data_IF_503370668659
#
_entry.id   IF_503370668659
#
_cell.length_a   1.000
_cell.length_b   1.000
_cell.length_c   1.000
_cell.angle_alpha   90.00
_cell.angle_beta   90.00
_cell.angle_gamma   90.00
#
_symmetry.space_group_name_H-M   'P 1'
#
loop_
_entity.id
_entity.type
_entity.pdbx_description
1 polymer ?
#
# COMPACT_ATOMS: atom_id res chain seq x y z
N UNK A 1 -4.77 20.24 -5.64
CA UNK A 1 -3.60 19.17 -5.49
C UNK A 1 -4.42 18.01 -5.65
N UNK A 2 -4.69 17.40 -6.90
CA UNK A 2 -5.82 16.43 -6.98
C UNK A 2 -5.05 15.14 -6.50
N UNK A 3 -6.23 14.37 -5.80
CA UNK A 3 -5.71 13.40 -4.55
C UNK A 3 -6.15 11.63 -5.06
N UNK A 4 -5.56 10.87 -4.92
CA UNK A 4 -6.25 9.75 -5.84
C UNK A 4 -7.92 9.26 -4.91
N UNK A 5 -8.31 8.59 -6.07
CA UNK A 5 -9.33 7.37 -5.33
C UNK A 5 -8.78 6.59 -4.37
N UNK A 6 -8.10 5.75 -4.90
CA UNK A 6 -7.10 5.35 -3.31
C UNK A 6 -6.89 5.84 -1.74
N UNK A 7 -6.36 7.24 -2.10
CA UNK A 7 -6.12 7.87 -0.74
C UNK A 7 -7.61 8.15 -0.20
N UNK A 8 -8.75 8.82 -1.33
CA UNK A 8 -9.90 9.10 -0.32
C UNK A 8 -10.58 8.33 0.25
N UNK A 9 -10.50 6.80 -0.32
CA UNK A 9 -11.15 5.54 0.18
C UNK A 9 -10.43 5.03 1.30
N UNK A 10 -9.05 5.41 1.54
CA UNK A 10 -8.27 5.41 2.72
C UNK A 10 -8.67 6.22 3.72
N UNK A 11 -9.18 7.68 3.54
CA UNK A 11 -9.43 8.11 4.61
C UNK A 11 -10.64 8.05 5.09
N UNK A 12 -11.57 7.55 4.36
CA UNK A 12 -13.09 7.38 4.86
C UNK A 12 -13.03 6.04 5.33
N UNK A 13 -12.44 5.05 5.28
CA UNK A 13 -12.01 3.67 6.07
C UNK A 13 -11.31 4.46 7.25
N UNK A 14 -10.52 5.12 7.64
CA UNK A 14 -9.82 5.72 8.60
C UNK A 14 -10.86 6.46 9.53
N UNK A 15 -12.42 7.08 8.88
CA UNK A 15 -13.70 7.54 9.65
C UNK A 15 -14.30 6.61 10.43
N UNK A 16 -14.18 5.28 9.81
CA UNK A 16 -15.07 4.50 10.98
C UNK A 16 -14.12 3.75 11.79
N UNK A 17 -12.58 3.99 11.64
CA UNK A 17 -12.16 3.44 12.58
C UNK A 17 -12.21 4.94 13.90
N UNK A 18 -12.40 5.96 13.52
CA UNK A 18 -12.21 7.23 14.35
C UNK A 18 -13.78 7.03 14.94
N UNK A 19 -14.68 6.85 14.71
CA UNK A 19 -16.08 6.03 15.38
C UNK A 19 -15.94 5.52 16.30
N UNK A 20 -15.39 4.30 15.45
CA UNK A 20 -15.07 3.04 17.02
C UNK A 20 -14.30 3.54 18.34
N UNK A 21 -13.31 3.98 17.71
CA UNK A 21 -12.04 5.18 19.16
C UNK A 21 -13.44 6.21 20.03
N UNK A 22 -13.88 6.68 19.09
CA UNK A 22 -15.16 7.46 19.99
C UNK A 22 -16.49 7.11 20.74
N UNK A 23 -16.54 5.21 20.30
CA UNK A 23 -16.94 4.65 20.86
C UNK A 23 -16.61 4.21 22.53
N UNK A 24 -15.37 3.79 22.36
CA UNK A 24 -14.32 3.03 23.22
C UNK A 24 -14.46 4.10 24.57
N UNK A 25 -15.30 4.74 25.76
CA UNK A 25 -16.10 5.03 26.43
C UNK A 25 -15.16 4.41 27.72
N UNK A 26 -14.31 3.86 27.63
CA UNK A 26 -13.68 2.79 28.99
C UNK A 26 -12.43 3.46 29.38
N UNK A 27 -12.50 3.33 30.87
CA UNK A 27 -10.61 3.80 31.42
C UNK A 27 -9.81 3.12 30.94
N UNK A 28 -8.17 3.56 30.65
CA UNK A 28 -7.75 2.95 30.97
C UNK A 28 -7.03 3.28 32.81
N UNK A 29 -6.45 1.76 32.97
CA UNK A 29 -5.86 0.64 32.53
C UNK A 29 -7.55 0.08 32.70
N UNK A 30 -7.78 -1.16 31.21
CA UNK A 30 -8.67 -1.79 31.08
C UNK A 30 -8.86 -2.68 32.51
N UNK A 31 -10.44 -2.44 33.71
CA UNK A 31 -11.26 -3.29 34.55
C UNK A 31 -11.16 -4.66 33.47
N UNK A 32 -11.27 -5.69 34.24
CA UNK A 32 -11.46 -7.26 34.04
C UNK A 32 -12.63 -7.61 33.35
N UNK A 33 -13.62 -6.97 33.92
CA UNK A 33 -15.35 -7.05 33.44
C UNK A 33 -15.34 -6.24 31.85
N UNK A 34 -14.74 -5.19 31.53
CA UNK A 34 -14.90 -4.55 30.18
C UNK A 34 -13.86 -4.85 29.50
N UNK A 35 -12.77 -5.79 29.59
CA UNK A 35 -12.17 -6.56 28.34
C UNK A 35 -12.23 -7.18 27.31
N UNK A 36 -13.34 -7.85 26.67
CA UNK A 36 -13.80 -8.20 25.90
C UNK A 36 -14.59 -6.97 24.78
N UNK A 37 -15.23 -5.78 25.66
CA UNK A 37 -15.30 -4.68 25.32
C UNK A 37 -14.37 -3.66 24.57
N UNK A 38 -13.36 -3.82 25.31
CA UNK A 38 -12.31 -2.78 24.92
C UNK A 38 -11.36 -3.85 23.87
N UNK A 39 -11.00 -5.06 23.78
CA UNK A 39 -10.69 -6.18 23.14
C UNK A 39 -11.49 -6.02 21.08
N UNK A 40 -12.38 -5.86 21.82
CA UNK A 40 -13.35 -5.52 20.13
C UNK A 40 -13.00 -4.16 20.02
N UNK A 41 -13.27 -3.53 20.20
CA UNK A 41 -13.22 -1.60 20.01
C UNK A 41 -12.00 -1.56 19.83
N UNK A 42 -10.88 -1.88 20.30
CA UNK A 42 -9.39 -1.70 20.26
C UNK A 42 -9.02 -2.32 19.16
N UNK A 43 -8.95 -3.53 19.17
CA UNK A 43 -8.42 -4.65 18.61
C UNK A 43 -8.96 -4.14 17.16
N UNK A 44 -10.25 -4.66 17.40
CA UNK A 44 -11.24 -4.20 15.81
C UNK A 44 -10.31 -2.74 14.89
N UNK A 45 -10.46 -1.88 15.84
CA UNK A 45 -9.72 -0.41 15.17
C UNK A 45 -8.26 -0.79 14.90
N UNK A 46 -7.55 -1.16 15.75
CA UNK A 46 -6.44 -1.76 15.08
C UNK A 46 -6.30 -2.75 13.99
N UNK A 47 -7.10 -3.73 13.69
CA UNK A 47 -7.33 -4.51 12.37
C UNK A 47 -7.90 -3.69 10.98
N UNK A 48 -8.12 -3.17 11.60
CA UNK A 48 -9.11 -2.06 10.50
C UNK A 48 -8.66 -0.83 9.85
N UNK A 49 -7.81 -0.38 10.63
CA UNK A 49 -6.33 0.72 10.34
C UNK A 49 -5.46 0.07 9.64
N UNK A 50 -4.70 -1.32 9.72
CA UNK A 50 -4.01 -2.32 8.72
C UNK A 50 -4.33 -2.61 7.65
N UNK A 51 -5.74 -3.27 7.77
CA UNK A 51 -6.51 -3.70 6.54
C UNK A 51 -6.86 -2.26 5.76
N UNK A 52 -6.99 -1.31 5.76
CA UNK A 52 -7.23 0.00 5.33
C UNK A 52 -6.00 1.00 4.36
N UNK A 53 -5.06 0.37 4.94
CA UNK A 53 -3.48 0.54 4.54
C UNK A 53 -3.05 -0.19 3.99
N UNK A 54 -3.36 -1.16 3.95
CA UNK A 54 -3.16 -2.89 2.90
C UNK A 54 -4.12 -2.28 1.40
N UNK A 55 -5.21 -1.93 1.75
CA UNK A 55 -6.16 -1.96 0.66
C UNK A 55 -5.72 -0.70 -0.20
N UNK A 56 -5.69 0.29 0.44
CA UNK A 56 -4.56 1.77 -0.06
C UNK A 56 -3.50 1.34 -0.76
N UNK A 57 -2.93 0.69 -0.67
CA UNK A 57 -1.18 -0.14 -1.38
C UNK A 57 -1.93 -0.67 -2.64
N UNK A 58 -2.71 -1.84 -1.91
CA UNK A 58 -3.11 -2.81 -3.64
C UNK A 58 -3.67 -2.06 -4.50
N UNK A 59 -5.02 -0.62 -3.82
CA UNK A 59 -5.22 -0.06 -5.18
C UNK A 59 -4.25 1.01 -5.70
N UNK A 60 -3.22 1.69 -5.15
CA UNK A 60 -2.31 2.63 -5.63
C UNK A 60 -1.80 2.41 -6.63
N UNK A 61 -1.12 0.97 -7.16
CA UNK A 61 -1.09 0.83 -8.39
C UNK A 61 -1.55 0.76 -9.43
N UNK A 62 -3.10 -0.06 -9.34
CA UNK A 62 -4.20 0.34 -10.45
C UNK A 62 -4.70 1.59 -10.92
N UNK A 63 -4.52 2.82 -9.52
CA UNK A 63 -4.96 3.54 -10.45
C UNK A 63 -3.88 4.68 -11.21
N UNK A 64 -3.14 5.01 -10.94
CA UNK A 64 -1.98 5.13 -11.76
C UNK A 64 -0.96 4.46 -12.36
N UNK A 65 -0.94 3.34 -12.56
CA UNK A 65 -0.18 2.65 -14.21
C UNK A 65 -1.68 2.28 -14.52
N UNK A 66 -3.15 2.21 -14.75
CA UNK A 66 -3.99 2.62 -15.61
C UNK A 66 -3.68 3.67 -16.43
N UNK A 67 -2.88 5.24 -15.99
CA UNK A 67 -2.64 6.30 -17.04
C UNK A 67 -1.39 5.85 -18.39
N UNK A 68 -0.70 4.96 -17.86
CA UNK A 68 0.22 4.14 -18.40
C UNK A 68 -0.57 3.41 -19.81
N UNK A 69 -0.81 2.29 -19.45
CA UNK A 69 -2.26 1.91 -20.03
C UNK A 69 -3.09 2.53 -21.15
N UNK A 70 -3.99 3.20 -20.64
CA UNK A 70 -4.63 3.95 -21.60
C UNK A 70 -3.60 5.03 -22.48
N UNK A 71 -3.03 5.25 -22.04
CA UNK A 71 -1.97 5.88 -23.35
C UNK A 71 -0.84 4.82 -23.84
N UNK A 72 -1.01 3.58 -23.54
CA UNK A 72 -0.35 2.59 -24.36
C UNK A 72 0.74 3.24 -25.76
N UNK A 73 -0.73 3.15 -26.53
CA UNK A 73 -0.20 4.29 -27.99
C UNK A 73 0.86 5.25 -28.35
N UNK A 74 0.95 6.07 -26.94
CA UNK A 74 1.75 7.70 -26.92
C UNK A 74 2.96 7.12 -26.39
N UNK A 75 3.29 5.82 -25.60
CA UNK A 75 4.33 5.22 -25.04
C UNK A 75 5.21 4.47 -25.15
N UNK A 76 6.57 4.75 -25.22
CA UNK A 76 7.33 4.17 -25.98
C UNK A 76 8.10 3.52 -24.84
N UNK A 77 7.49 1.96 -24.99
CA UNK A 77 7.63 0.85 -23.63
C UNK A 77 9.35 1.31 -23.35
N UNK A 78 10.03 1.20 -24.47
CA UNK A 78 11.46 0.74 -23.91
C UNK A 78 12.43 2.17 -23.11
N UNK A 79 11.40 3.03 -23.04
CA UNK A 79 11.81 3.95 -22.31
C UNK A 79 11.24 3.94 -20.62
N UNK A 80 10.74 2.88 -20.35
CA UNK A 80 9.97 2.80 -18.79
C UNK A 80 11.20 2.04 -18.04
N UNK A 81 10.64 2.70 -16.96
CA UNK A 81 11.57 1.73 -16.12
C UNK A 81 12.36 0.24 -15.84
N UNK A 82 13.21 -0.46 -15.99
CA UNK A 82 13.53 -1.14 -16.33
C UNK A 82 12.56 -2.60 -15.28
N UNK A 83 13.06 -2.22 -14.36
CA UNK A 83 12.06 -3.10 -12.83
C UNK A 83 10.14 -3.11 -13.55
N UNK A 84 10.21 -1.93 -14.21
CA UNK A 84 8.39 -1.95 -14.22
C UNK A 84 8.39 -2.97 -15.32
N UNK A 85 8.98 -2.50 -16.75
CA UNK A 85 9.30 -3.74 -17.75
C UNK A 85 9.18 -5.19 -17.49
N UNK A 86 10.72 -5.63 -16.24
CA UNK A 86 10.77 -6.98 -15.89
C UNK A 86 10.04 -7.43 -14.96
N UNK A 87 9.56 -6.46 -14.06
CA UNK A 87 7.93 -7.29 -13.51
C UNK A 87 6.66 -7.50 -14.56
N UNK A 88 6.64 -6.83 -15.43
CA UNK A 88 5.28 -6.60 -15.93
C UNK A 88 5.58 -8.29 -17.27
N UNK A 89 6.89 -7.90 -17.59
CA UNK A 89 6.71 -9.27 -19.19
C UNK A 89 6.31 -10.60 -18.25
N UNK A 90 7.69 -10.23 -16.86
CA UNK A 90 8.09 -11.86 -15.93
C UNK A 90 6.61 -12.29 -15.45
N UNK A 91 5.47 -10.94 -14.75
CA UNK A 91 4.48 -11.67 -14.11
C UNK A 91 3.46 -12.04 -15.53
N UNK A 92 3.62 -11.62 -16.43
CA UNK A 92 2.06 -11.86 -17.65
C UNK A 92 2.92 -13.20 -17.83
N UNK A 93 4.30 -14.00 -18.10
CA UNK A 93 4.81 -15.04 -18.28
C UNK A 93 4.24 -15.90 -17.18
N UNK A 94 4.33 -15.82 -15.72
CA UNK A 94 4.18 -16.69 -15.04
C UNK A 94 2.53 -17.15 -14.91
N UNK A 95 2.22 -16.15 -15.94
CA UNK A 95 0.69 -17.33 -15.95
C UNK A 95 0.61 -18.40 -16.88
N UNK A 96 2.22 -18.49 -17.36
CA UNK A 96 1.86 -19.72 -17.64
C UNK A 96 2.19 -21.01 -16.82
N UNK A 97 0.70 -21.65 -16.35
CA UNK A 97 1.12 -22.61 -16.01
C UNK A 97 1.02 -24.22 -17.04
N UNK A 98 2.24 -24.78 -17.25
CA UNK A 98 2.27 -25.61 -17.93
C UNK A 98 1.45 -27.09 -17.48
N UNK A 99 0.42 -27.32 -17.80
CA UNK A 99 -0.04 -28.13 -17.57
C UNK A 99 -1.23 -28.59 -19.02
N UNK A 100 -1.02 -30.04 -19.83
CA UNK A 100 -1.49 -29.84 -21.01
C UNK A 100 -3.37 -29.66 -20.87
N UNK A 101 -4.00 -28.19 -21.11
CA UNK A 101 -5.24 -28.03 -21.07
C UNK A 101 -5.40 -27.17 -22.47
N UNK A 102 -6.08 -27.37 -23.64
CA UNK A 102 -5.74 -26.66 -24.88
C UNK A 102 -6.70 -25.50 -24.54
N UNK A 103 -7.81 -25.19 -23.06
CA UNK A 103 -8.20 -23.73 -22.44
C UNK A 103 -7.23 -22.56 -22.45
N UNK A 104 -5.95 -23.26 -21.43
CA UNK A 104 -4.75 -22.38 -20.96
C UNK A 104 -3.81 -21.72 -23.22
N UNK A 105 -3.76 -22.66 -23.73
CA UNK A 105 -3.38 -22.07 -25.00
C UNK A 105 -3.90 -20.67 -25.55
N UNK A 106 -5.22 -20.50 -24.97
CA UNK A 106 -5.98 -19.06 -25.26
C UNK A 106 -5.31 -18.07 -24.61
N UNK A 107 -5.00 -18.18 -23.39
CA UNK A 107 -4.51 -17.75 -22.12
C UNK A 107 -2.98 -16.87 -22.50
N UNK A 108 -2.05 -18.42 -23.03
CA UNK A 108 -0.93 -18.07 -24.05
C UNK A 108 -0.71 -17.31 -24.45
N UNK A 109 -1.71 -17.47 -25.67
CA UNK A 109 -2.08 -16.25 -26.95
C UNK A 109 -2.08 -14.98 -26.70
N UNK A 110 -3.17 -14.49 -25.47
CA UNK A 110 -3.33 -13.54 -25.43
C UNK A 110 -2.08 -12.47 -24.39
N UNK A 111 -1.43 -13.66 -23.37
CA UNK A 111 -0.09 -13.36 -22.97
C UNK A 111 1.08 -12.76 -23.99
N UNK A 112 1.24 -13.67 -24.48
CA UNK A 112 2.16 -13.39 -25.46
C UNK A 112 1.58 -11.99 -26.50
N UNK A 113 0.14 -11.93 -26.69
CA UNK A 113 0.03 -10.75 -27.70
C UNK A 113 0.61 -9.41 -26.98
N UNK A 114 -0.40 -9.48 -25.29
CA UNK A 114 -0.06 -8.48 -24.39
C UNK A 114 1.66 -7.99 -24.15
N UNK A 115 2.51 -9.21 -24.31
CA UNK A 115 3.60 -8.54 -23.99
C UNK A 115 4.33 -7.92 -25.55
N UNK A 116 3.48 -8.28 -27.13
CA UNK A 116 4.46 -7.99 -27.97
C UNK A 116 3.47 -6.41 -28.13
N UNK A 117 2.54 -6.27 -27.79
CA UNK A 117 1.99 -5.28 -27.64
C UNK A 117 2.43 -3.82 -26.70
N UNK A 118 3.11 -4.55 -25.72
CA UNK A 118 3.85 -3.36 -24.74
C UNK A 118 3.06 -3.35 -23.71
N UNK A 119 1.72 -4.24 -23.66
CA UNK A 119 0.72 -3.66 -22.57
C UNK A 119 1.07 -3.92 -20.92
N UNK A 120 1.07 -2.62 -20.53
CA UNK A 120 0.96 -2.63 -18.70
C UNK A 120 -0.26 -3.62 -18.23
N UNK A 121 -0.10 -4.39 -17.19
CA UNK A 121 -1.30 -4.70 -16.57
C UNK A 121 -0.70 -4.06 -15.28
N UNK A 122 -1.19 -3.02 -14.74
CA UNK A 122 -1.63 -2.67 -13.75
C UNK A 122 -1.54 -4.06 -12.11
N UNK A 123 -2.46 -4.71 -12.41
CA UNK A 123 -2.76 -5.98 -11.71
C UNK A 123 -2.06 -6.48 -11.35
N UNK A 124 -0.68 -6.43 -11.89
CA UNK A 124 0.39 -7.35 -11.52
C UNK A 124 1.21 -6.68 -10.19
N UNK A 125 1.16 -5.14 -10.29
CA UNK A 125 2.01 -4.53 -9.20
C UNK A 125 1.14 -4.37 -7.83
N UNK A 126 0.27 -5.35 -7.65
CA UNK A 126 -0.57 -5.51 -6.46
C UNK A 126 0.41 -5.89 -4.88
N UNK A 127 0.55 -5.62 -4.02
CA UNK A 127 0.88 -6.57 -2.63
C UNK A 127 1.06 -7.70 -2.69
N UNK A 128 1.91 -8.75 -2.39
CA UNK A 128 1.53 -10.19 -3.15
C UNK A 128 1.14 -10.74 -1.50
N UNK A 129 1.63 -9.81 -0.38
CA UNK A 129 1.03 -10.15 1.16
C UNK A 129 0.10 -9.49 1.87
N UNK A 130 -0.47 -10.24 2.61
CA UNK A 130 -1.26 -9.22 3.84
C UNK A 130 -1.03 -8.50 5.20
N UNK A 131 0.21 -8.31 4.72
CA UNK A 131 1.30 -7.71 5.65
C UNK A 131 1.61 -6.64 5.47
N UNK A 132 1.76 -5.42 4.94
CA UNK A 132 1.88 -4.60 4.42
C UNK A 132 3.05 -3.70 4.90
N UNK A 133 4.11 -4.59 5.53
CA UNK A 133 5.58 -3.62 6.04
C UNK A 133 6.06 -2.95 5.28
N UNK A 134 7.42 -2.47 5.80
CA UNK A 134 8.27 -1.75 5.14
C UNK A 134 9.17 -1.93 3.98
N UNK A 135 9.58 -2.95 4.08
CA UNK A 135 9.58 -3.95 2.85
C UNK A 135 8.93 -4.41 1.72
N UNK A 136 7.65 -4.45 1.50
CA UNK A 136 6.45 -4.49 0.50
C UNK A 136 6.65 -3.09 0.06
N UNK A 137 6.58 -1.83 0.93
CA UNK A 137 6.65 -0.65 0.30
C UNK A 137 7.78 -0.27 -1.11
N UNK A 138 9.25 -0.98 0.05
CA UNK A 138 10.12 -0.50 -0.98
C UNK A 138 9.90 -1.21 -2.25
N UNK A 139 9.78 -2.56 -2.30
CA UNK A 139 9.39 -3.54 -3.35
C UNK A 139 8.92 -2.86 -4.29
N UNK A 140 7.23 -2.66 -4.14
CA UNK A 140 6.43 -1.71 -4.53
C UNK A 140 6.47 -0.59 -5.66
N UNK A 141 7.65 0.33 -4.82
CA UNK A 141 8.52 1.36 -5.33
C UNK A 141 9.27 1.56 -6.35
N UNK A 142 10.37 0.34 -5.94
CA UNK A 142 11.22 -0.23 -6.71
C UNK A 142 11.02 -0.48 -8.35
N UNK A 143 9.74 -1.28 -8.09
CA UNK A 143 8.71 -2.00 -9.29
C UNK A 143 8.36 -0.84 -10.37
N UNK A 144 8.28 0.49 -10.17
CA UNK A 144 7.97 1.55 -10.68
C UNK A 144 9.47 2.55 -10.92
N UNK A 145 10.65 2.13 -10.21
CA UNK A 145 12.05 2.84 -10.49
C UNK A 145 12.34 3.82 -9.64
N UNK A 146 11.43 3.71 -7.95
CA UNK A 146 11.78 4.53 -7.08
C UNK A 146 12.90 3.71 -6.14
N UNK A 147 14.01 4.19 -5.78
CA UNK A 147 14.85 3.60 -4.76
C UNK A 147 14.85 4.26 -3.83
N UNK A 148 14.61 3.35 -2.75
CA UNK A 148 14.91 3.64 -1.28
C UNK A 148 13.69 5.10 -1.23
N UNK A 149 12.02 4.77 -1.35
CA UNK A 149 11.07 5.33 -1.13
C UNK A 149 11.05 6.41 0.58
N UNK A 150 11.36 5.10 1.36
CA UNK A 150 11.30 6.05 2.31
C UNK A 150 12.78 7.08 2.58
N UNK A 151 13.89 7.43 2.35
CA UNK A 151 14.45 8.04 2.45
C UNK A 151 14.53 9.24 1.51
N UNK A 152 13.17 8.54 0.12
CA UNK A 152 12.69 10.33 -0.32
C UNK A 152 12.36 11.08 0.27
N UNK A 153 10.82 10.42 1.17
CA UNK A 153 9.69 10.88 2.22
C UNK A 153 10.33 11.33 3.04
N UNK A 154 11.38 11.19 4.08
CA UNK A 154 11.90 11.09 5.64
C UNK A 154 11.84 12.93 5.56
N UNK A 155 12.20 13.63 4.67
CA UNK A 155 12.31 15.36 5.12
C UNK A 155 10.45 15.37 4.45
N UNK A 156 10.38 15.29 3.83
CA UNK A 156 8.75 15.71 4.12
C UNK A 156 7.56 14.91 5.31
N UNK A 157 8.15 13.64 5.46
CA UNK A 157 7.48 12.77 7.16
C UNK A 157 8.02 14.18 8.22
N UNK A 158 9.14 14.07 8.19
CA UNK A 158 9.14 14.83 9.27
C UNK A 158 9.12 16.02 9.72
N UNK A 159 8.49 16.66 8.66
CA UNK A 159 7.55 17.99 8.47
C UNK A 159 6.25 17.81 8.88
N UNK A 160 5.65 16.66 8.59
CA UNK A 160 4.22 16.70 8.87
C UNK A 160 4.12 15.93 9.99
N UNK A 161 5.30 15.27 10.82
CA UNK A 161 5.51 15.04 11.99
C UNK A 161 5.63 15.71 13.12
N UNK A 162 6.14 16.78 12.50
CA UNK A 162 6.81 18.11 13.18
C UNK A 162 7.89 17.19 14.48
N UNK A 163 8.40 16.29 13.99
CA UNK A 163 9.71 16.06 14.97
C UNK A 163 10.75 15.40 13.98
N UNK A 164 12.05 15.71 14.63
CA UNK A 164 13.26 15.31 13.87
C UNK A 164 13.44 13.20 13.66
N UNK A 165 13.33 12.77 13.34
CA UNK A 165 13.51 11.05 12.75
C UNK A 165 14.09 10.46 11.93
N UNK A 166 14.94 9.70 12.43
CA UNK A 166 15.85 8.86 10.85
C UNK A 166 14.77 8.05 10.19
N UNK A 167 15.06 7.70 9.06
CA UNK A 167 14.22 6.76 8.14
C UNK A 167 13.64 5.56 8.95
N UNK A 168 14.79 5.10 9.90
CA UNK A 168 14.75 3.60 10.01
C UNK A 168 13.55 4.01 11.25
N UNK A 169 13.38 4.77 11.75
CA UNK A 169 11.91 5.33 12.66
C UNK A 169 11.11 5.14 11.90
N UNK A 170 10.99 5.87 10.63
CA UNK A 170 9.62 5.55 10.50
C UNK A 170 9.29 4.34 9.82
N UNK A 171 10.56 3.30 9.49
CA UNK A 171 10.09 2.48 9.50
C UNK A 171 9.88 0.86 10.30
N UNK A 172 10.32 1.96 11.53
CA UNK A 172 9.88 0.93 12.93
C UNK A 172 8.55 1.13 13.58
N UNK A 173 8.16 2.54 12.84
CA UNK A 173 6.57 2.85 13.37
C UNK A 173 5.60 1.88 12.69
N UNK A 174 6.00 1.61 11.25
CA UNK A 174 5.13 1.16 10.70
C UNK A 174 4.81 -0.57 10.78
N UNK A 175 6.17 -1.01 11.24
CA UNK A 175 6.76 -2.13 11.37
C UNK A 175 5.57 -2.91 12.99
N UNK A 176 6.03 -1.92 13.57
CA UNK A 176 5.47 -1.58 15.38
C UNK A 176 3.54 -1.89 14.96
N UNK A 177 3.23 -1.27 14.18
CA UNK A 177 1.91 -0.97 13.92
C UNK A 177 1.28 -2.37 13.51
N UNK A 178 1.60 -3.20 12.37
CA UNK A 178 1.66 -4.24 12.05
C UNK A 178 1.65 -4.96 12.72
N UNK A 179 2.73 -5.35 14.00
CA UNK A 179 3.24 -6.20 15.06
C UNK A 179 2.15 -6.25 15.83
N UNK A 180 1.77 -4.83 16.59
CA UNK A 180 0.43 -4.93 17.37
C UNK A 180 -0.75 -5.24 16.96
N UNK A 181 -1.11 -5.39 15.56
CA UNK A 181 -1.78 -6.14 14.80
C UNK A 181 -2.04 -7.60 14.82
N UNK A 182 -0.78 -7.99 14.26
CA UNK A 182 -0.98 -9.27 14.40
C UNK A 182 -0.48 -9.86 15.79
N UNK A 183 -0.54 -9.42 16.54
CA UNK A 183 -0.49 -9.61 18.03
C UNK A 183 -1.83 -9.80 18.74
N UNK A 184 -2.81 -8.73 18.45
CA UNK A 184 -4.18 -8.74 18.36
C UNK A 184 -4.68 -10.07 17.86
N UNK A 185 -4.23 -10.63 16.79
CA UNK A 185 -4.96 -11.56 15.86
C UNK A 185 -4.61 -12.60 16.38
N UNK A 186 -3.53 -12.95 16.98
CA UNK A 186 -3.35 -14.53 17.39
C UNK A 186 -2.94 -14.13 19.22
N UNK A 187 -3.00 -13.21 19.84
CA UNK A 187 -2.72 -13.30 21.27
C UNK A 187 -3.83 -12.12 21.81
N UNK A 188 -5.43 -12.63 21.54
CA UNK A 188 -6.85 -11.73 22.77
C UNK A 188 -5.49 -10.32 23.85
N UNK A 189 -4.92 -11.35 25.25
CA UNK A 189 -4.93 -10.86 25.78
C UNK A 189 -3.91 -9.60 25.76
N UNK A 190 -3.13 -9.39 24.47
CA UNK A 190 -2.29 -8.34 24.03
C UNK A 190 -2.93 -6.57 23.88
N UNK A 191 -4.41 -7.54 23.54
CA UNK A 191 -5.14 -6.38 22.38
C UNK A 191 -5.06 -5.24 23.87
N UNK A 192 -5.06 -6.20 25.48
CA UNK A 192 -5.41 -5.06 27.04
C UNK A 192 -4.31 -3.90 26.82
N UNK A 193 -3.43 -3.80 25.86
CA UNK A 193 -1.91 -3.22 26.03
C UNK A 193 -2.66 -1.86 24.92
N UNK A 194 -3.34 -2.17 24.10
CA UNK A 194 -3.32 -1.31 23.11
C UNK A 194 -4.17 0.18 23.85
N UNK A 195 -3.78 1.61 23.46
CA UNK A 195 -4.12 2.30 24.41
C UNK A 195 -5.19 3.03 23.12
N UNK A 196 -5.97 4.61 23.29
CA UNK A 196 -6.38 4.86 22.56
C UNK A 196 -5.27 6.12 22.15
N UNK A 197 -4.31 6.54 23.08
CA UNK A 197 -3.00 7.04 22.36
C UNK A 197 -2.08 6.13 20.93
N UNK A 198 -2.33 4.84 21.67
CA UNK A 198 -1.83 4.11 20.21
C UNK A 198 -2.52 4.27 18.85
N UNK A 199 -3.89 3.88 19.03
CA UNK A 199 -4.68 4.04 17.72
C UNK A 199 -4.44 5.42 17.10
N UNK A 200 -4.33 6.52 17.94
CA UNK A 200 -4.31 8.03 17.25
C UNK A 200 -3.24 8.24 16.64
N UNK A 201 -2.33 7.51 17.36
CA UNK A 201 -0.92 7.43 16.72
C UNK A 201 -0.40 7.01 15.58
N UNK A 202 -1.18 6.24 15.15
CA UNK A 202 -0.76 5.28 13.97
C UNK A 202 -2.04 5.84 13.48
N UNK A 203 -3.11 5.86 13.79
CA UNK A 203 -4.09 6.70 12.09
C UNK A 203 -2.98 8.38 11.71
N UNK A 204 -2.26 9.11 12.52
CA UNK A 204 -1.35 10.22 12.51
C UNK A 204 -0.25 9.72 11.38
N UNK A 205 0.35 8.72 12.03
CA UNK A 205 1.14 8.31 10.98
C UNK A 205 0.40 7.76 9.94
N UNK A 206 0.17 6.84 9.63
CA UNK A 206 -0.83 5.96 8.51
C UNK A 206 -0.90 7.40 7.53
N UNK A 207 -1.54 8.36 7.94
CA UNK A 207 -2.30 9.72 6.88
C UNK A 207 -1.28 9.94 6.39
N UNK A 208 -0.35 10.46 7.24
CA UNK A 208 1.06 11.60 6.68
C UNK A 208 1.71 10.06 5.74
N UNK A 209 2.09 8.72 6.10
CA UNK A 209 2.64 7.83 4.87
C UNK A 209 1.91 7.91 3.44
N UNK A 210 0.52 7.52 3.77
CA UNK A 210 -0.30 7.28 2.84
C UNK A 210 -0.10 8.44 1.84
N UNK A 211 -0.23 9.77 1.76
CA UNK A 211 -0.29 10.84 1.30
C UNK A 211 0.76 10.92 0.93
N UNK A 212 2.54 10.75 1.32
CA UNK A 212 3.50 10.72 0.92
C UNK A 212 3.74 9.61 0.14
N UNK A 213 3.44 8.73 -0.28
CA UNK A 213 3.33 7.24 -0.97
C UNK A 213 2.33 7.90 -2.11
N UNK A 214 1.32 8.06 -1.60
CA UNK A 214 0.28 8.46 -3.01
C UNK A 214 0.86 9.68 -3.73
N UNK A 215 1.67 10.63 -3.32
CA UNK A 215 2.10 12.01 -4.14
C UNK A 215 3.33 11.36 -4.91
N UNK A 216 3.63 10.72 -4.18
CA UNK A 216 5.66 10.11 -4.89
C UNK A 216 4.95 9.10 -5.95
N UNK A 217 4.56 8.34 -6.12
CA UNK A 217 4.32 7.48 -6.65
C UNK A 217 3.06 7.82 -8.27
N UNK A 218 2.25 8.86 -8.29
CA UNK A 218 1.83 9.64 -9.05
C UNK A 218 2.72 10.96 -9.42
N UNK A 219 3.87 11.47 -8.83
CA UNK A 219 4.94 12.01 -9.60
C UNK A 219 5.81 10.93 -10.15
N UNK A 220 5.94 10.00 -9.75
CA UNK A 220 6.71 9.38 -10.52
C UNK A 220 6.28 8.70 -11.54
N UNK A 221 4.84 8.24 -11.86
CA UNK A 221 4.10 7.91 -13.68
C UNK A 221 4.00 9.22 -13.90
N UNK A 222 3.69 10.32 -13.68
CA UNK A 222 3.52 11.17 -14.51
C UNK A 222 4.81 11.32 -15.26
N UNK A 223 6.14 11.36 -14.55
CA UNK A 223 7.90 11.46 -14.92
C UNK A 223 7.85 10.40 -16.10
N UNK A 224 7.17 9.32 -15.68
CA UNK A 224 7.56 8.43 -16.96
C UNK A 224 6.49 8.17 -18.36
N UNK A 225 5.51 8.66 -17.64
CA UNK A 225 4.58 9.39 -18.92
C UNK A 225 5.39 10.53 -19.87
N UNK A 226 5.94 11.11 -19.03
CA UNK A 226 6.37 12.38 -20.11
C UNK A 226 8.05 11.98 -20.81
N UNK A 227 8.74 10.92 -19.74
CA UNK A 227 9.88 10.83 -20.38
C UNK A 227 9.76 9.36 -21.33
N UNK A 228 8.66 8.77 -21.54
CA UNK A 228 8.26 7.74 -22.39
C UNK A 228 7.60 7.96 -23.84
N UNK A 229 6.66 9.64 -23.31
CA UNK A 229 6.20 10.14 -24.89
C UNK A 229 6.68 10.22 -26.19
N UNK A 230 6.06 9.31 -27.10
CA UNK A 230 6.47 9.35 -28.42
C UNK A 230 5.66 10.50 -29.27
N UNK A 231 6.20 11.87 -29.71
CA UNK A 231 5.68 12.68 -30.23
C UNK A 231 4.64 12.66 -31.65
#
# INVERSE_FOLDING_TARGET
MNISIAYNEFLESLEIVKALIKLDTYREPTQKKNRNYVYGLRGGSLVLIVASFNEFLNNLSNVYLDVIKNYASNIDFSKLPDDLIITNVSRTLKQFSIKKDVKKLINVKNSCRSIINDEINPAFFKLQSSNPNPIHIIHLFNEIGVRDIFKHITKRFQRRWQKVISTDIIKRLLSGIIDKRNNVAHNASMTSKITKIDLNEAIRYLRILTWLLDFTYRKQINSICISAWIP
#
